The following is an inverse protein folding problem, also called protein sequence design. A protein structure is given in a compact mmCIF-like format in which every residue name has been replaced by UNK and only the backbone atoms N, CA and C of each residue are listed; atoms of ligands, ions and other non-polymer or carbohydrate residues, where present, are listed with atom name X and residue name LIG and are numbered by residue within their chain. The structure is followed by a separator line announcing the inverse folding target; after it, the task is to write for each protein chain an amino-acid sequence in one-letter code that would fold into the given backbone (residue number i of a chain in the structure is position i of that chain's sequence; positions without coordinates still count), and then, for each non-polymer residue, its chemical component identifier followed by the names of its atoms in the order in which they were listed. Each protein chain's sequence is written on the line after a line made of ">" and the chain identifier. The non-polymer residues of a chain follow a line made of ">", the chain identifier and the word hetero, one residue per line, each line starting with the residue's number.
data_IF_527265959139
#
_entry.id   IF_527265959139
#
_cell.length_a   1.000
_cell.length_b   1.000
_cell.length_c   1.000
_cell.angle_alpha   90.00
_cell.angle_beta   90.00
_cell.angle_gamma   90.00
#
_symmetry.space_group_name_H-M   'P 1'
#
loop_
_entity.id
_entity.type
_entity.pdbx_description
1 polymer ?
#
# COMPACT_ATOMS: atom_id res chain seq x y z
N UNK A 1 -25.67 -14.94 -8.84
CA UNK A 1 -23.78 -14.72 -8.87
C UNK A 1 -23.19 -14.36 -7.29
N UNK A 2 -22.81 -15.16 -7.13
CA UNK A 2 -22.52 -15.62 -5.54
C UNK A 2 -21.64 -13.93 -5.47
N UNK A 3 -21.78 -12.80 -4.70
CA UNK A 3 -20.96 -12.11 -4.26
C UNK A 3 -19.47 -12.63 -2.98
N UNK A 4 -18.40 -13.11 -3.80
CA UNK A 4 -17.44 -13.66 -2.93
C UNK A 4 -16.65 -12.05 -2.17
N UNK A 5 -16.83 -12.23 -1.20
CA UNK A 5 -16.27 -11.26 -0.47
C UNK A 5 -14.94 -11.02 -0.76
N UNK A 6 -14.18 -9.76 -0.02
CA UNK A 6 -12.89 -9.60 -0.15
C UNK A 6 -11.90 -10.70 0.53
N UNK A 7 -11.03 -11.00 -0.07
CA UNK A 7 -9.99 -11.96 0.52
C UNK A 7 -9.45 -11.47 1.46
N UNK A 8 -9.66 -12.36 2.69
CA UNK A 8 -8.80 -11.71 4.14
C UNK A 8 -7.48 -12.04 4.01
N UNK A 9 -6.49 -10.59 3.81
CA UNK A 9 -5.23 -10.09 4.02
C UNK A 9 -4.28 -11.10 4.69
N UNK A 10 -4.93 -12.04 5.91
CA UNK A 10 -3.84 -13.19 6.52
C UNK A 10 -4.11 -14.25 5.22
N UNK A 11 -4.51 -14.39 4.68
CA UNK A 11 -4.49 -15.72 3.32
C UNK A 11 -3.24 -15.37 2.28
N UNK A 12 -3.71 -13.83 2.20
CA UNK A 12 -2.06 -13.55 1.46
C UNK A 12 -0.77 -14.00 2.43
N UNK A 13 -1.09 -13.49 3.32
CA UNK A 13 0.40 -13.67 4.10
C UNK A 13 0.55 -14.83 4.34
N UNK A 14 -0.57 -16.06 4.57
CA UNK A 14 -0.16 -17.27 5.11
C UNK A 14 0.05 -18.40 3.74
N UNK A 15 -0.25 -17.59 2.34
CA UNK A 15 -0.05 -18.51 1.19
C UNK A 15 2.06 -17.57 0.97
N UNK A 16 2.08 -16.79 1.16
CA UNK A 16 3.66 -16.21 1.43
C UNK A 16 4.55 -17.41 1.98
N UNK A 17 3.91 -17.59 3.57
CA UNK A 17 5.10 -18.28 4.45
C UNK A 17 4.84 -19.67 3.81
N UNK A 18 3.72 -20.23 3.36
CA UNK A 18 3.62 -21.78 2.97
C UNK A 18 4.21 -22.12 1.59
N UNK A 19 3.79 -21.49 0.42
CA UNK A 19 4.38 -21.11 -1.00
C UNK A 19 5.50 -20.50 -1.67
N UNK A 20 5.97 -19.42 -0.94
CA UNK A 20 6.92 -18.91 -1.21
C UNK A 20 8.37 -19.14 -0.27
N UNK A 21 7.35 -18.97 1.10
CA UNK A 21 9.59 -19.26 2.17
C UNK A 21 9.14 -21.28 1.94
N UNK A 22 7.94 -21.72 1.96
CA UNK A 22 8.00 -23.32 2.75
C UNK A 22 8.26 -23.45 4.16
N UNK A 23 7.60 -22.29 5.18
CA UNK A 23 8.30 -22.29 6.50
C UNK A 23 7.60 -23.76 7.18
N UNK A 24 8.40 -24.90 7.38
CA UNK A 24 8.02 -25.80 8.25
C UNK A 24 7.93 -25.65 9.57
N UNK A 25 7.33 -27.11 10.22
CA UNK A 25 7.35 -27.18 11.62
C UNK A 25 8.76 -26.56 12.96
N UNK A 26 9.92 -27.69 12.27
CA UNK A 26 11.17 -27.36 12.54
C UNK A 26 11.65 -25.98 12.68
N UNK A 27 11.60 -24.73 11.79
CA UNK A 27 12.18 -23.71 11.53
C UNK A 27 11.18 -22.74 12.22
N UNK A 28 9.83 -23.29 12.86
CA UNK A 28 8.55 -22.43 13.82
C UNK A 28 9.28 -23.04 15.00
N UNK A 29 10.11 -23.90 15.43
CA UNK A 29 10.57 -24.37 16.75
C UNK A 29 11.67 -23.92 17.23
N UNK A 30 12.58 -23.48 15.77
CA UNK A 30 13.51 -22.53 16.31
C UNK A 30 13.30 -21.34 16.84
N UNK A 31 12.74 -20.52 15.91
CA UNK A 31 11.88 -19.54 16.89
C UNK A 31 11.58 -19.51 17.91
N UNK A 32 10.83 -20.57 18.68
CA UNK A 32 10.37 -20.88 20.15
C UNK A 32 11.53 -20.59 20.70
N UNK A 33 12.70 -21.84 20.13
CA UNK A 33 13.89 -22.34 21.55
C UNK A 33 13.53 -23.78 21.11
N UNK A 34 14.54 -24.29 21.88
CA UNK A 34 14.09 -26.16 22.04
C UNK A 34 13.37 -26.22 23.16
N UNK A 35 12.62 -27.08 22.85
CA UNK A 35 11.72 -27.71 23.96
C UNK A 35 10.13 -27.09 24.83
N UNK A 36 10.16 -25.76 23.30
CA UNK A 36 8.88 -24.76 23.29
C UNK A 36 7.49 -26.36 23.19
N UNK A 37 6.67 -26.21 23.83
CA UNK A 37 5.28 -26.67 23.70
C UNK A 37 5.12 -26.56 22.40
N UNK A 38 3.47 -27.19 22.21
CA UNK A 38 2.83 -27.26 21.11
C UNK A 38 1.99 -25.91 21.56
N UNK A 39 1.57 -25.63 22.33
CA UNK A 39 1.15 -24.02 22.55
C UNK A 39 1.82 -22.58 22.10
N UNK A 40 3.01 -22.80 22.47
CA UNK A 40 4.04 -21.94 22.25
C UNK A 40 4.46 -21.48 20.55
N UNK A 41 4.23 -22.85 20.04
CA UNK A 41 4.23 -23.32 18.73
C UNK A 41 3.07 -22.81 17.75
N UNK A 42 2.02 -23.12 18.19
CA UNK A 42 0.69 -22.60 17.78
C UNK A 42 0.49 -20.92 17.98
N UNK A 43 0.72 -20.55 19.03
CA UNK A 43 0.87 -18.97 19.10
C UNK A 43 2.09 -18.38 18.48
N UNK A 44 3.35 -18.70 18.32
CA UNK A 44 4.01 -18.39 16.82
C UNK A 44 3.39 -18.30 15.53
N UNK A 45 3.21 -18.98 14.86
CA UNK A 45 2.27 -19.64 13.75
C UNK A 45 1.33 -18.46 13.23
N UNK A 46 0.49 -18.06 14.50
CA UNK A 46 -1.11 -17.09 14.42
C UNK A 46 0.30 -15.96 14.71
N UNK A 47 0.83 -15.58 15.46
CA UNK A 47 1.89 -14.29 15.04
C UNK A 47 2.12 -14.09 13.80
N UNK A 48 3.18 -15.08 13.34
CA UNK A 48 3.19 -14.72 11.79
C UNK A 48 2.67 -14.47 10.74
N UNK A 49 0.87 -14.86 10.95
CA UNK A 49 -0.11 -14.42 9.97
C UNK A 49 -0.60 -13.72 10.05
N UNK A 50 -0.40 -12.80 10.83
CA UNK A 50 -0.70 -11.22 11.77
C UNK A 50 0.26 -10.51 10.65
N UNK A 51 2.14 -10.98 11.11
CA UNK A 51 2.86 -10.36 10.90
C UNK A 51 3.16 -10.00 9.26
N UNK A 52 2.96 -9.77 8.61
CA UNK A 52 2.66 -9.65 6.76
C UNK A 52 4.10 -9.47 6.96
N UNK A 53 5.10 -7.95 7.81
CA UNK A 53 6.43 -7.71 7.34
C UNK A 53 7.38 -8.93 7.99
N UNK A 54 7.21 -9.63 8.84
CA UNK A 54 8.08 -10.70 9.51
C UNK A 54 9.17 -9.99 10.72
N UNK A 55 8.33 -9.33 11.16
CA UNK A 55 9.21 -7.79 11.78
C UNK A 55 10.21 -9.19 13.16
N UNK A 56 10.91 -9.01 13.16
CA UNK A 56 11.70 -9.68 14.50
C UNK A 56 12.02 -11.15 14.20
N UNK A 57 11.90 -11.35 13.16
CA UNK A 57 12.09 -12.85 12.64
C UNK A 57 13.23 -12.86 11.62
N UNK A 58 14.28 -13.78 11.25
CA UNK A 58 15.19 -14.29 10.49
C UNK A 58 14.71 -13.66 8.57
N UNK A 59 13.00 -13.40 8.51
CA UNK A 59 12.61 -13.74 7.14
C UNK A 59 12.23 -12.36 7.41
N UNK A 60 12.78 -11.16 7.92
CA UNK A 60 11.77 -9.50 7.56
C UNK A 60 12.29 -9.06 6.72
N UNK A 61 11.10 -8.27 6.40
CA UNK A 61 11.15 -7.89 5.10
C UNK A 61 11.62 -6.95 4.60
N UNK A 62 12.10 -6.71 3.73
CA UNK A 62 12.85 -5.12 3.41
C UNK A 62 12.65 -4.27 3.19
N UNK A 63 13.13 -2.87 3.70
CA UNK A 63 12.01 -1.61 4.43
C UNK A 63 11.72 -1.79 5.04
N UNK A 64 10.91 -2.75 5.61
CA UNK A 64 10.00 -2.50 6.93
C UNK A 64 10.60 -1.11 7.55
N UNK A 65 9.66 -0.39 7.94
CA UNK A 65 9.86 1.17 8.49
C UNK A 65 10.97 0.90 10.22
N UNK A 66 11.60 1.87 10.83
CA UNK A 66 11.68 1.70 11.92
C UNK A 66 11.41 1.79 13.02
N UNK A 67 11.68 0.23 13.92
CA UNK A 67 10.89 0.90 15.14
C UNK A 67 11.83 1.19 16.32
N UNK A 68 13.09 1.93 15.99
CA UNK A 68 13.68 3.08 16.72
C UNK A 68 12.77 4.17 17.82
N UNK A 69 12.88 3.71 19.29
CA UNK A 69 12.24 4.35 20.02
C UNK A 69 11.16 3.82 20.24
N UNK A 70 10.27 2.44 19.78
CA UNK A 70 9.18 1.97 20.23
C UNK A 70 9.26 0.73 21.25
N UNK A 71 11.02 0.27 20.65
CA UNK A 71 11.38 -0.95 21.71
C UNK A 71 11.52 -0.12 23.26
N UNK A 72 11.51 1.17 23.31
CA UNK A 72 12.04 1.73 25.12
C UNK A 72 10.37 2.36 25.57
N UNK A 73 9.38 2.41 24.37
CA UNK A 73 8.16 2.92 25.16
C UNK A 73 7.16 1.65 25.80
N UNK A 74 6.89 2.54 27.06
CA UNK A 74 5.92 1.60 27.61
C UNK A 74 4.84 0.91 27.38
N UNK A 75 4.07 0.02 27.19
CA UNK A 75 3.40 -0.27 27.07
C UNK A 75 1.68 0.69 26.82
N UNK A 76 1.62 1.67 27.84
CA UNK A 76 0.48 2.74 28.11
C UNK A 76 0.86 3.52 27.03
N UNK A 77 2.10 3.75 27.22
CA UNK A 77 2.64 5.42 26.92
C UNK A 77 2.76 4.90 25.04
N UNK A 78 2.87 3.59 24.23
CA UNK A 78 2.33 3.10 22.86
C UNK A 78 0.70 2.96 22.66
N UNK A 79 -0.28 2.84 23.72
CA UNK A 79 -0.84 2.45 23.36
C UNK A 79 -2.25 4.12 23.27
N UNK A 80 -1.39 4.51 23.94
CA UNK A 80 -2.12 6.07 24.04
C UNK A 80 -1.70 7.16 22.84
N UNK A 81 -0.42 6.88 22.72
CA UNK A 81 -0.07 7.55 21.28
C UNK A 81 -0.70 7.14 20.12
N UNK A 82 -1.12 5.26 19.93
CA UNK A 82 -1.24 5.13 19.02
C UNK A 82 -3.37 5.59 18.90
N UNK A 83 -3.85 5.55 20.14
CA UNK A 83 -5.15 5.84 20.37
C UNK A 83 -5.18 7.54 19.56
N UNK A 84 -4.49 8.64 20.07
CA UNK A 84 -4.73 9.81 19.43
C UNK A 84 -4.47 10.02 18.21
N UNK A 85 -3.21 9.02 17.84
CA UNK A 85 -3.28 9.19 16.25
C UNK A 85 -4.24 8.77 15.74
N UNK A 86 -5.02 7.79 15.77
CA UNK A 86 -5.90 6.90 15.37
C UNK A 86 -7.08 7.83 15.20
N UNK A 87 -7.41 8.55 16.51
CA UNK A 87 -8.59 9.62 16.58
C UNK A 87 -8.65 10.66 15.61
N UNK A 88 -6.96 11.05 15.70
CA UNK A 88 -6.43 12.52 14.92
C UNK A 88 -6.99 11.91 13.06
N UNK A 89 -6.71 10.61 12.84
CA UNK A 89 -6.56 9.98 11.56
C UNK A 89 -8.43 9.58 11.35
N UNK A 90 -9.37 9.46 12.45
CA UNK A 90 -10.47 9.44 12.14
C UNK A 90 -10.97 10.53 11.90
N UNK A 91 -10.63 11.68 12.70
CA UNK A 91 -11.29 13.24 12.04
C UNK A 91 -11.21 13.38 10.58
N UNK A 92 -9.69 13.41 10.55
CA UNK A 92 -9.15 13.93 9.22
C UNK A 92 -10.44 13.01 8.41
N UNK A 93 -10.82 11.37 8.20
CA UNK A 93 -11.25 10.84 7.34
C UNK A 93 -12.60 11.21 7.41
N UNK A 94 -13.47 11.76 9.02
CA UNK A 94 -14.89 12.14 8.42
C UNK A 94 -15.10 13.59 7.79
N UNK A 95 -14.00 14.13 8.33
CA UNK A 95 -13.85 15.60 7.55
C UNK A 95 -14.01 15.36 5.74
N UNK A 96 -13.34 14.87 5.25
CA UNK A 96 -13.03 14.31 4.10
C UNK A 96 -13.83 14.03 2.98
N UNK A 97 -14.65 13.03 3.52
CA UNK A 97 -16.06 11.89 3.58
C UNK A 97 -16.97 12.73 3.53
N UNK A 98 -17.20 14.11 4.18
CA UNK A 98 -18.42 15.04 4.47
C UNK A 98 -18.36 16.23 3.61
N UNK A 99 -17.14 16.13 2.33
CA UNK A 99 -16.63 16.82 1.81
C UNK A 99 -17.62 16.60 0.63
N UNK A 100 -18.39 17.66 -0.14
CA UNK A 100 -19.47 17.39 -1.30
C UNK A 100 -18.53 16.54 -2.08
N UNK A 101 -19.15 16.12 -3.24
CA UNK A 101 -18.72 14.51 -4.03
C UNK A 101 -18.89 15.62 -5.12
N UNK A 102 -17.41 15.47 -5.91
CA UNK A 102 -17.41 16.34 -6.93
C UNK A 102 -17.96 16.52 -8.03
N UNK A 103 -17.74 17.30 -9.00
CA UNK A 103 -18.70 17.64 -9.98
C UNK A 103 -18.63 16.26 -10.70
N UNK A 104 -19.71 15.38 -11.33
CA UNK A 104 -19.16 14.95 -12.60
C UNK A 104 -18.69 14.54 -13.74
N UNK A 105 -18.74 16.51 -14.04
CA UNK A 105 -17.98 17.02 -15.45
C UNK A 105 -16.65 16.71 -15.23
N UNK A 106 -16.38 16.45 -13.97
CA UNK A 106 -14.25 16.87 -13.59
C UNK A 106 -14.22 14.96 -13.83
N UNK A 107 -15.13 14.21 -13.65
CA UNK A 107 -14.23 12.90 -13.30
C UNK A 107 -15.11 11.96 -14.24
N UNK A 108 -15.36 12.65 -15.38
CA UNK A 108 -15.79 12.28 -16.42
C UNK A 108 -14.59 10.94 -17.07
N UNK A 109 -15.25 9.23 -17.76
CA UNK A 109 -14.76 8.87 -18.14
C UNK A 109 -12.80 9.11 -18.94
N UNK A 110 -13.50 9.89 -20.18
CA UNK A 110 -12.79 10.35 -21.73
C UNK A 110 -11.53 11.71 -20.10
N UNK A 111 -11.65 12.10 -19.46
CA UNK A 111 -10.86 13.02 -18.47
C UNK A 111 -10.30 12.01 -17.25
N UNK A 112 -10.24 10.76 -17.41
CA UNK A 112 -9.90 9.63 -16.75
C UNK A 112 -9.12 9.27 -17.56
N UNK A 113 -8.31 8.85 -18.78
CA UNK A 113 -8.13 8.25 -19.74
C UNK A 113 -6.25 8.99 -19.74
N UNK A 114 -5.38 7.58 -19.75
CA UNK A 114 -3.78 7.66 -19.73
C UNK A 114 -3.69 8.02 -21.08
N UNK A 115 -4.51 8.13 -22.48
CA UNK A 115 -4.17 8.96 -23.69
C UNK A 115 -5.33 9.15 -24.48
N UNK A 116 -5.77 9.85 -25.24
CA UNK A 116 -5.13 11.28 -25.08
C UNK A 116 -5.66 12.13 -24.46
N UNK A 117 -4.70 12.99 -23.69
CA UNK A 117 -4.96 13.94 -22.74
C UNK A 117 -5.81 15.63 -23.57
N UNK A 118 -6.35 15.20 -24.97
CA UNK A 118 -6.76 16.14 -25.32
C UNK A 118 -7.98 16.36 -25.04
N UNK A 119 -7.87 17.87 -24.82
CA UNK A 119 -8.97 18.71 -24.16
C UNK A 119 -9.54 18.71 -22.71
N UNK A 120 -8.58 18.42 -22.30
CA UNK A 120 -8.41 18.96 -20.78
C UNK A 120 -7.82 20.23 -20.64
N UNK A 121 -8.71 20.67 -19.35
CA UNK A 121 -8.67 22.54 -19.41
C UNK A 121 -7.91 22.77 -18.10
N UNK A 122 -7.47 23.55 -17.92
CA UNK A 122 -6.49 24.27 -16.88
C UNK A 122 -7.21 23.46 -15.48
N UNK A 123 -8.80 23.78 -15.38
CA UNK A 123 -9.50 23.50 -14.10
C UNK A 123 -9.66 21.46 -14.54
N UNK A 124 -9.69 20.63 -15.28
CA UNK A 124 -9.28 19.50 -15.19
C UNK A 124 -8.15 19.42 -14.26
N UNK A 125 -6.99 19.55 -14.59
CA UNK A 125 -5.68 19.68 -14.15
C UNK A 125 -5.25 20.20 -12.93
N UNK A 126 -5.75 21.12 -12.88
CA UNK A 126 -5.72 21.80 -10.96
C UNK A 126 -6.35 20.33 -9.98
N UNK A 127 -7.56 20.24 -10.85
CA UNK A 127 -8.89 19.04 -9.98
C UNK A 127 -7.91 17.59 -9.95
N UNK A 128 -6.98 17.35 -11.07
CA UNK A 128 -6.49 15.90 -11.19
C UNK A 128 -5.61 16.32 -10.55
N UNK A 129 -4.61 17.03 -10.00
CA UNK A 129 -3.44 17.07 -9.48
C UNK A 129 -4.08 17.60 -7.61
N UNK A 130 -5.02 17.95 -7.21
CA UNK A 130 -5.80 18.04 -6.35
C UNK A 130 -6.47 16.83 -5.37
N UNK A 131 -7.60 16.13 -6.37
CA UNK A 131 -7.96 14.77 -6.42
C UNK A 131 -6.79 13.25 -6.23
N UNK A 132 -5.67 13.51 -6.60
CA UNK A 132 -4.57 12.62 -6.56
C UNK A 132 -4.18 12.90 -5.17
N UNK A 133 -3.51 14.14 -4.71
CA UNK A 133 -2.95 13.81 -3.42
C UNK A 133 -4.38 13.71 -2.28
N UNK A 134 -5.57 13.99 -2.57
CA UNK A 134 -6.67 13.98 -1.51
C UNK A 134 -6.57 12.54 -1.63
N UNK A 135 -6.37 11.91 -2.54
CA UNK A 135 -7.05 10.24 -2.54
C UNK A 135 -5.67 9.57 -2.33
N UNK A 136 -4.65 9.59 -2.70
CA UNK A 136 -3.15 8.89 -1.83
C UNK A 136 -3.15 9.64 -0.02
N UNK A 137 -3.61 10.73 0.28
CA UNK A 137 -3.62 11.21 1.68
C UNK A 137 -4.62 10.22 2.52
N UNK A 138 -5.56 10.50 1.92
CA UNK A 138 -6.61 9.25 2.63
C UNK A 138 -6.53 8.27 2.50
N UNK A 139 -6.43 7.79 1.33
CA UNK A 139 -5.91 6.25 1.48
C UNK A 139 -4.63 5.50 2.60
N UNK A 140 -3.88 6.23 2.36
CA UNK A 140 -3.00 6.38 3.40
C UNK A 140 -3.08 6.71 4.93
N UNK A 141 -3.74 7.38 5.25
CA UNK A 141 -4.15 7.67 6.59
C UNK A 141 -5.21 6.29 6.99
N UNK A 142 -5.97 6.34 6.02
CA UNK A 142 -6.93 4.55 6.31
C UNK A 142 -6.24 3.51 6.57
N UNK A 143 -5.16 3.36 5.75
CA UNK A 143 -4.38 2.27 6.26
C UNK A 143 -3.63 2.11 7.30
N UNK A 144 -3.09 3.61 8.18
CA UNK A 144 -2.57 3.73 9.23
C UNK A 144 -3.58 3.28 10.09
N UNK A 145 -4.82 3.97 9.69
CA UNK A 145 -5.69 3.96 11.54
C UNK A 145 -6.19 2.54 11.23
N UNK A 146 -6.19 1.83 10.59
CA UNK A 146 -6.11 0.27 10.27
C UNK A 146 -5.05 -0.69 11.21
N UNK A 147 -3.89 0.10 10.84
CA UNK A 147 -2.46 -0.61 11.29
C UNK A 147 -1.89 -0.59 12.97
N UNK A 148 -2.73 0.69 13.45
CA UNK A 148 -3.03 1.44 14.59
C UNK A 148 -3.92 0.50 15.24
N UNK A 149 -5.24 0.01 14.63
CA UNK A 149 -6.23 -0.44 15.97
C UNK A 149 -5.71 -1.89 15.88
N UNK A 150 -5.21 -2.76 14.91
CA UNK A 150 -4.59 -4.16 15.22
C UNK A 150 -3.59 -3.91 15.57
N UNK A 151 -2.43 -2.92 16.16
CA UNK A 151 -1.53 -3.02 16.69
C UNK A 151 -1.85 -2.83 18.50
N UNK A 152 -3.07 -1.63 18.31
CA UNK A 152 -3.55 -2.00 19.48
C UNK A 152 -4.34 -2.59 20.64
N UNK A 153 -4.93 -3.43 19.55
CA UNK A 153 -5.47 -4.66 19.94
C UNK A 153 -4.41 -5.65 20.36
N UNK A 154 -3.51 -5.87 19.58
CA UNK A 154 -2.06 -7.04 19.39
C UNK A 154 -1.13 -6.28 20.76
N UNK A 155 -1.14 -5.34 21.35
CA UNK A 155 -0.90 -5.04 22.38
C UNK A 155 -1.16 -4.96 24.17
N UNK A 156 -2.84 -4.94 23.79
CA UNK A 156 -3.54 -4.82 24.80
C UNK A 156 -3.48 -6.23 25.00
N UNK A 157 -3.84 -7.42 24.53
CA UNK A 157 -3.82 -8.77 24.45
C UNK A 157 -2.95 -9.41 24.67
N UNK A 158 -1.02 -8.70 24.51
CA UNK A 158 -0.31 -9.36 24.81
C UNK A 158 0.15 -10.05 23.91
N UNK A 159 -0.11 -9.97 22.53
CA UNK A 159 0.52 -10.94 21.57
C UNK A 159 1.71 -10.17 21.07
N UNK A 160 1.81 -8.61 20.80
CA UNK A 160 2.82 -8.51 20.47
C UNK A 160 3.21 -7.31 21.27
N UNK A 161 4.45 -6.45 21.19
CA UNK A 161 5.27 -6.10 21.82
C UNK A 161 4.82 -4.16 21.36
N UNK A 162 5.86 -3.41 22.21
CA UNK A 162 5.32 -1.51 21.11
C UNK A 162 6.75 -1.82 19.62
N UNK A 163 7.37 -2.31 19.85
CA UNK A 163 8.75 -2.65 19.13
C UNK A 163 8.45 -3.56 17.79
N UNK A 164 7.20 -4.89 17.84
CA UNK A 164 6.85 -5.42 16.88
C UNK A 164 6.16 -5.11 16.02
N UNK A 165 5.47 -3.72 16.56
CA UNK A 165 4.38 -2.83 15.80
C UNK A 165 4.98 -1.71 14.91
N UNK A 166 5.44 -1.74 13.92
CA UNK A 166 6.21 -0.61 13.24
C UNK A 166 5.10 0.06 12.71
N UNK A 167 5.46 1.65 12.29
CA UNK A 167 3.93 1.89 11.09
C UNK A 167 4.18 1.31 10.44
N UNK A 168 3.08 1.20 9.09
CA UNK A 168 2.60 0.69 7.99
C UNK A 168 3.51 1.14 6.68
N UNK A 169 3.47 2.58 7.12
CA UNK A 169 4.07 3.91 6.16
C UNK A 169 5.76 3.94 6.37
N UNK A 170 6.90 4.11 5.58
CA UNK A 170 8.16 4.32 5.82
C UNK A 170 8.28 6.18 5.49
N UNK A 171 9.12 6.99 5.59
CA UNK A 171 9.41 8.66 5.57
C UNK A 171 9.27 8.46 3.76
N UNK A 172 8.34 9.60 3.64
CA UNK A 172 8.38 10.19 2.43
C UNK A 172 9.09 11.07 1.87
N UNK A 173 9.75 11.47 3.31
CA UNK A 173 11.41 12.56 2.43
C UNK A 173 12.27 11.33 1.60
N UNK A 174 12.18 10.04 1.16
CA UNK A 174 12.64 9.11 0.61
C UNK A 174 11.95 8.59 -1.06
N UNK A 175 10.18 9.55 -0.88
CA UNK A 175 9.55 9.12 -2.36
C UNK A 175 9.95 10.16 -3.28
N UNK A 176 11.19 10.32 -3.70
CA UNK A 176 11.19 11.12 -4.66
C UNK A 176 11.55 10.70 -6.32
N UNK A 177 11.63 9.24 -6.26
CA UNK A 177 10.87 8.41 -7.68
C UNK A 177 9.94 7.69 -7.32
N UNK A 178 8.96 7.23 -8.14
CA UNK A 178 8.19 5.98 -8.30
C UNK A 178 8.83 4.67 -7.57
N UNK A 179 9.78 4.40 -7.74
CA UNK A 179 10.24 3.30 -7.37
C UNK A 179 10.30 3.07 -5.66
N UNK A 180 11.35 4.10 -5.30
CA UNK A 180 11.59 4.70 -3.82
C UNK A 180 10.06 4.86 -3.24
N UNK A 181 9.02 5.67 -3.96
CA UNK A 181 7.88 6.01 -3.18
C UNK A 181 7.31 4.50 -2.91
N UNK A 182 6.85 3.76 -3.76
CA UNK A 182 6.05 1.98 -4.01
C UNK A 182 7.60 1.38 -2.85
N UNK A 183 8.83 1.59 -2.63
CA UNK A 183 9.92 0.91 -2.45
C UNK A 183 9.65 0.87 -0.59
N UNK A 184 10.04 1.84 -0.39
CA UNK A 184 10.24 2.88 0.84
C UNK A 184 9.29 3.13 1.68
N UNK A 185 8.35 4.46 1.02
CA UNK A 185 7.22 4.92 1.44
C UNK A 185 6.03 4.85 1.47
N UNK A 186 5.78 4.09 0.24
CA UNK A 186 4.12 3.83 0.51
C UNK A 186 4.22 2.05 1.39
N UNK A 187 2.53 2.06 1.77
CA UNK A 187 2.12 0.64 2.71
C UNK A 187 2.87 -0.53 2.44
N UNK A 188 4.07 -0.80 3.81
CA UNK A 188 4.97 -2.16 3.31
C UNK A 188 4.18 -3.46 3.92
N UNK A 189 3.01 -3.78 3.85
CA UNK A 189 1.94 -4.92 4.07
C UNK A 189 1.87 -5.98 3.21
N UNK A 190 2.09 -5.92 2.00
CA UNK A 190 1.64 -6.34 0.79
C UNK A 190 3.08 -6.91 0.26
N UNK A 191 4.39 -5.96 0.42
CA UNK A 191 5.27 -6.12 -0.33
C UNK A 191 6.27 -7.55 -0.29
N UNK A 192 6.01 -8.55 0.47
CA UNK A 192 6.81 -9.69 1.13
C UNK A 192 5.28 -10.88 -0.29
N UNK A 193 4.22 -10.73 0.17
CA UNK A 193 3.70 -11.63 -0.45
C UNK A 193 3.68 -10.89 -2.33
N UNK A 194 3.51 -9.69 -2.40
CA UNK A 194 3.78 -9.65 -4.27
C UNK A 194 4.53 -9.88 -4.75
N UNK A 195 6.11 -9.49 -4.02
CA UNK A 195 7.64 -10.25 -4.17
C UNK A 195 7.89 -11.22 -4.22
N UNK A 196 7.25 -12.12 -3.19
CA UNK A 196 7.44 -13.73 -3.19
C UNK A 196 6.92 -14.25 -3.87
N UNK A 197 4.94 -13.88 -4.82
CA UNK A 197 4.87 -14.87 -5.62
C UNK A 197 5.17 -14.52 -6.59
N UNK A 198 5.34 -13.28 -6.81
CA UNK A 198 6.36 -13.01 -8.04
C UNK A 198 7.47 -13.69 -8.45
N UNK A 199 8.37 -14.01 -7.21
CA UNK A 199 9.34 -14.71 -7.47
C UNK A 199 9.76 -16.19 -7.47
N UNK A 200 8.33 -16.90 -6.78
CA UNK A 200 8.05 -18.13 -6.75
C UNK A 200 7.46 -18.38 -8.24
N UNK A 201 6.60 -17.81 -9.09
CA UNK A 201 6.25 -17.88 -10.38
C UNK A 201 7.39 -17.72 -11.48
N UNK A 202 8.29 -17.05 -11.34
CA UNK A 202 9.49 -16.49 -12.14
C UNK A 202 10.36 -17.70 -12.04
N UNK A 203 10.83 -18.15 -10.72
CA UNK A 203 11.64 -19.41 -10.65
C UNK A 203 11.10 -20.71 -11.12
N UNK A 204 10.02 -20.78 -11.28
CA UNK A 204 9.23 -21.94 -11.79
C UNK A 204 8.86 -22.05 -13.23
N UNK A 205 8.59 -20.94 -14.26
CA UNK A 205 8.17 -20.41 -15.24
C UNK A 205 9.54 -20.36 -16.50
N UNK A 206 10.10 -19.62 -16.10
CA UNK A 206 11.89 -18.95 -16.42
C UNK A 206 13.01 -19.39 -15.42
N UNK A 207 13.53 -21.01 -15.12
CA UNK A 207 14.46 -21.32 -14.10
C UNK A 207 15.82 -20.90 -15.46
N UNK A 208 15.90 -20.91 -15.97
CA UNK A 208 16.87 -20.48 -17.02
C UNK A 208 17.18 -19.33 -17.10
N UNK A 209 16.15 -18.40 -16.76
CA UNK A 209 16.90 -16.44 -16.99
C UNK A 209 18.17 -16.26 -15.59
N UNK A 210 18.97 -15.76 -16.04
CA UNK A 210 19.91 -15.46 -15.12
C UNK A 210 19.73 -14.40 -13.97
N UNK A 211 20.06 -15.04 -13.11
CA UNK A 211 19.84 -14.57 -11.60
C UNK A 211 19.96 -13.25 -11.95
N UNK A 212 19.83 -12.09 -11.16
CA UNK A 212 20.21 -11.06 -11.42
C UNK A 212 20.91 -10.00 -12.21
N UNK A 213 19.80 -10.63 -13.67
CA UNK A 213 20.22 -9.91 -15.28
C UNK A 213 19.23 -8.95 -14.74
N UNK A 214 19.54 -7.50 -15.43
CA UNK A 214 18.19 -6.82 -16.08
C UNK A 214 17.24 -7.18 -16.49
N UNK A 215 16.91 -8.25 -17.16
CA UNK A 215 15.65 -8.86 -17.29
C UNK A 215 14.73 -9.57 -15.93
N UNK A 216 15.90 -10.37 -15.47
CA UNK A 216 15.16 -10.98 -14.23
C UNK A 216 14.73 -9.85 -13.22
N UNK A 217 15.47 -9.00 -13.25
CA UNK A 217 14.48 -8.25 -12.24
C UNK A 217 13.64 -7.26 -12.91
N UNK A 218 13.91 -6.86 -13.94
CA UNK A 218 12.23 -6.19 -14.38
C UNK A 218 11.10 -7.16 -14.84
N UNK A 219 11.34 -8.22 -15.40
CA UNK A 219 10.11 -9.04 -15.18
C UNK A 219 9.45 -9.33 -13.59
N UNK A 220 10.55 -9.95 -13.27
CA UNK A 220 10.32 -10.25 -11.48
C UNK A 220 9.18 -8.53 -10.97
N UNK A 221 9.39 -7.48 -10.99
CA UNK A 221 9.40 -6.06 -10.66
C UNK A 221 7.81 -6.22 -11.65
N UNK A 222 7.66 -6.27 -13.01
CA UNK A 222 6.38 -6.11 -13.50
C UNK A 222 5.15 -7.21 -13.05
N UNK A 223 5.57 -8.42 -12.46
CA UNK A 223 4.94 -9.60 -12.45
C UNK A 223 4.15 -9.02 -10.96
N UNK A 224 5.11 -8.05 -10.02
CA UNK A 224 4.49 -7.96 -9.02
C UNK A 224 3.93 -6.50 -8.81
N UNK A 225 4.03 -6.08 -9.76
CA UNK A 225 3.16 -5.02 -10.08
C UNK A 225 1.63 -5.52 -10.77
N UNK A 226 1.81 -6.89 -11.38
CA UNK A 226 0.45 -7.32 -12.31
C UNK A 226 0.03 -8.18 -11.29
N UNK A 227 0.09 -8.68 -9.98
CA UNK A 227 -0.40 -8.75 -8.90
C UNK A 227 -0.89 -8.22 -7.94
N UNK A 228 -0.37 -6.85 -7.57
CA UNK A 228 -0.99 -5.65 -7.10
C UNK A 228 -1.97 -5.25 -7.65
N UNK A 229 -2.39 -5.09 -9.26
CA UNK A 229 -2.98 -4.73 -10.06
C UNK A 229 -4.47 -5.74 -10.26
N UNK A 230 -3.79 -7.14 -10.25
CA UNK A 230 -5.33 -8.23 -9.85
C UNK A 230 -5.85 -8.12 -8.92
N UNK A 231 -5.41 -7.91 -7.72
CA UNK A 231 -6.06 -7.62 -6.32
C UNK A 231 -7.07 -6.64 -6.32
N UNK A 232 -6.07 -4.87 -6.96
CA UNK A 232 -7.33 -3.75 -6.80
C UNK A 232 -8.20 -3.94 -7.96
N UNK A 233 -8.06 -4.65 -9.07
CA UNK A 233 -9.11 -5.31 -9.74
C UNK A 233 -10.51 -5.71 -9.10
N UNK A 234 -9.94 -6.63 -8.23
CA UNK A 234 -11.23 -7.53 -7.97
C UNK A 234 -11.65 -6.71 -6.57
N UNK A 235 -11.09 -5.42 -5.75
CA UNK A 235 -11.45 -4.83 -4.74
C UNK A 235 -12.57 -3.93 -5.55
N UNK A 236 -12.04 -3.21 -6.38
CA UNK A 236 -12.62 -2.13 -7.09
C UNK A 236 -14.23 -2.75 -8.24
N UNK A 237 -14.16 -4.12 -8.54
CA UNK A 237 -15.39 -4.98 -8.96
C UNK A 237 -16.11 -5.38 -7.57
N UNK A 238 -15.91 -5.53 -6.46
CA UNK A 238 -16.59 -5.73 -4.96
C UNK A 238 -17.15 -4.33 -4.63
N UNK A 239 -16.52 -3.27 -4.60
CA UNK A 239 -17.37 -2.07 -4.69
C UNK A 239 -18.47 -1.23 -5.80
N UNK A 240 -18.19 -2.04 -7.09
CA UNK A 240 -19.62 -2.43 -7.91
C UNK A 240 -18.70 -1.39 -9.48
N UNK A 241 -17.49 -1.48 -9.43
CA UNK A 241 -16.79 -0.71 -10.48
C UNK A 241 -16.57 -1.71 -11.94
N UNK A 242 -17.51 -1.35 -12.98
CA UNK A 242 -17.88 -2.24 -14.02
C UNK A 242 -16.44 -2.50 -14.82
N UNK A 243 -15.92 -3.56 -15.16
CA UNK A 243 -14.99 -3.82 -15.44
C UNK A 243 -14.67 -3.00 -16.82
N UNK A 244 -15.44 -2.54 -17.75
CA UNK A 244 -15.33 -1.66 -18.78
C UNK A 244 -14.37 -0.51 -18.09
N UNK A 245 -14.44 -0.02 -17.00
CA UNK A 245 -14.03 1.46 -16.71
C UNK A 245 -13.05 1.29 -16.03
N UNK A 246 -12.97 0.12 -15.13
CA UNK A 246 -11.52 -0.64 -14.35
C UNK A 246 -10.47 0.01 -14.62
N UNK A 247 -9.55 0.67 -14.39
CA UNK A 247 -7.96 1.02 -14.80
C UNK A 247 -7.11 0.97 -13.54
N UNK A 248 -7.68 -0.55 -12.79
CA UNK A 248 -6.63 -0.92 -11.92
C UNK A 248 -5.32 -1.42 -12.72
N UNK A 249 -5.23 -2.47 -13.61
CA UNK A 249 -4.15 -2.87 -14.21
C UNK A 249 -3.60 -1.65 -15.10
N UNK A 250 -4.18 -1.14 -15.89
CA UNK A 250 -3.21 -0.32 -16.65
C UNK A 250 -2.48 0.91 -15.49
N UNK A 251 -2.83 1.31 -14.60
CA UNK A 251 -2.26 1.94 -13.33
C UNK A 251 -0.87 1.22 -12.79
N UNK A 252 -1.15 -0.65 -12.38
CA UNK A 252 -0.27 -0.82 -11.69
C UNK A 252 0.87 -1.13 -12.36
N UNK A 253 0.87 -1.51 -14.13
CA UNK A 253 1.32 -1.92 -14.88
C UNK A 253 2.66 -0.57 -15.54
N UNK A 254 1.72 0.21 -15.19
CA UNK A 254 2.57 1.48 -15.78
C UNK A 254 3.88 2.16 -15.00
N UNK A 255 3.05 1.80 -13.77
CA UNK A 255 4.00 2.30 -12.73
C UNK A 255 5.43 1.17 -12.88
N UNK A 256 4.80 -0.57 -13.29
CA UNK A 256 6.21 -1.18 -13.55
C UNK A 256 7.16 -0.55 -14.68
N UNK A 257 6.48 -0.09 -15.77
CA UNK A 257 7.02 0.52 -16.98
C UNK A 257 7.62 2.10 -16.69
N UNK A 258 7.78 2.64 -15.66
CA UNK A 258 7.91 3.73 -15.30
C UNK A 258 9.12 3.40 -14.50
N UNK A 259 9.22 2.88 -13.84
CA UNK A 259 10.13 2.18 -12.49
C UNK A 259 11.27 2.22 -13.85
N UNK A 260 11.26 1.13 -15.08
CA UNK A 260 12.13 0.60 -15.69
C UNK A 260 13.12 2.06 -16.66
N UNK A 261 12.47 2.97 -16.54
CA UNK A 261 12.22 4.20 -17.00
C UNK A 261 13.03 4.83 -16.14
N UNK A 262 13.10 5.12 -15.36
CA UNK A 262 13.66 6.02 -14.33
C UNK A 262 14.93 4.97 -13.89
N UNK A 263 15.10 4.07 -13.70
CA UNK A 263 16.18 3.27 -13.72
C UNK A 263 17.34 3.23 -14.71
N UNK A 264 16.76 3.69 -15.71
CA UNK A 264 17.47 3.92 -17.33
C UNK A 264 17.96 5.89 -17.07
N UNK A 265 17.18 6.67 -16.85
CA UNK A 265 17.53 8.13 -17.03
C UNK A 265 18.11 8.50 -15.84
N UNK A 266 17.60 7.90 -14.26
CA UNK A 266 18.38 8.44 -13.28
C UNK A 266 20.05 8.75 -13.24
N UNK A 267 20.47 7.96 -13.76
CA UNK A 267 21.75 7.47 -13.40
C UNK A 267 22.19 8.98 -14.37
N UNK A 268 21.86 8.86 -15.58
CA UNK A 268 22.30 10.40 -16.27
C UNK A 268 22.06 11.71 -15.37
N UNK A 269 20.55 11.38 -15.01
CA UNK A 269 20.46 12.86 -14.36
C UNK A 269 21.18 13.12 -12.81
N UNK A 270 21.51 12.09 -12.47
CA UNK A 270 22.39 12.56 -11.06
C UNK A 270 23.91 11.87 -11.42
N UNK A 271 24.60 12.18 -12.88
CA UNK A 271 26.02 12.59 -13.16
C UNK A 271 25.78 13.63 -13.95
N UNK A 272 25.12 14.54 -14.18
CA UNK A 272 24.64 15.93 -14.46
C UNK A 272 23.91 17.07 -13.86
N UNK A 273 23.23 16.74 -12.71
CA UNK A 273 22.66 17.37 -11.87
C UNK A 273 23.17 17.77 -10.48
N UNK A 274 23.29 18.58 -9.77
CA UNK A 274 23.58 18.57 -8.39
C UNK A 274 22.15 17.61 -7.61
N UNK A 275 22.43 16.98 -6.69
CA UNK A 275 21.81 15.77 -5.84
C UNK A 275 20.17 16.72 -5.28
N UNK A 276 20.29 18.17 -4.39
CA UNK A 276 19.50 18.71 -4.84
C UNK A 276 18.27 19.15 -5.41
N UNK A 277 19.00 19.17 -6.34
CA UNK A 277 18.04 19.68 -7.92
C UNK A 277 17.42 18.59 -8.34
N UNK A 278 18.15 17.09 -8.55
CA UNK A 278 17.63 15.48 -8.72
C UNK A 278 16.14 15.35 -7.49
N UNK A 279 16.59 16.08 -6.20
CA UNK A 279 15.48 15.48 -5.43
C UNK A 279 14.26 16.45 -5.54
N UNK A 280 14.33 17.86 -5.74
CA UNK A 280 13.26 18.54 -6.22
C UNK A 280 12.65 18.43 -7.48
N UNK A 281 13.18 17.76 -8.73
CA UNK A 281 12.78 17.37 -9.77
C UNK A 281 11.90 15.92 -9.58
N UNK A 282 13.03 14.85 -8.98
CA UNK A 282 12.44 13.71 -8.73
C UNK A 282 10.63 14.01 -7.76
N UNK A 283 10.51 14.73 -6.84
CA UNK A 283 9.39 15.18 -6.16
C UNK A 283 7.83 15.55 -6.96
N UNK A 284 8.59 16.15 -7.81
CA UNK A 284 7.60 16.91 -8.99
C UNK A 284 7.22 15.63 -9.91
N UNK A 285 8.10 15.06 -10.58
CA UNK A 285 8.11 14.06 -11.26
C UNK A 285 7.25 12.86 -10.90
N UNK A 286 7.50 12.36 -9.31
CA UNK A 286 6.01 11.87 -8.86
C UNK A 286 5.12 12.03 -8.87
N UNK A 287 4.99 13.74 -7.99
CA UNK A 287 3.31 13.97 -8.29
C UNK A 287 2.72 14.15 -9.78
N UNK A 288 3.78 15.04 -10.92
CA UNK A 288 2.95 14.87 -12.15
C UNK A 288 2.98 13.26 -12.61
N UNK A 289 3.27 12.50 -12.45
CA UNK A 289 3.51 10.99 -12.63
C UNK A 289 2.21 10.17 -12.41
N UNK A 290 2.03 10.58 -10.87
CA UNK A 290 0.12 10.00 -10.37
C UNK A 290 -0.47 10.76 -10.65
N UNK A 291 -0.38 12.06 -11.03
CA UNK A 291 -2.16 12.90 -10.78
C UNK A 291 -1.75 12.64 -12.45
N UNK A 292 -0.92 12.16 -13.63
CA UNK A 292 -1.49 11.22 -14.76
C UNK A 292 -1.71 10.39 -14.71
N UNK A 293 -1.29 9.42 -14.10
CA UNK A 293 -2.13 7.48 -14.23
C UNK A 293 -3.13 7.71 -12.96
N UNK A 294 -3.11 8.21 -12.07
CA UNK A 294 -4.60 7.89 -11.02
C UNK A 294 -5.87 7.84 -11.33
N UNK A 295 -5.99 8.96 -12.15
CA UNK A 295 -7.40 8.94 -12.56
C UNK A 295 -8.16 8.04 -13.34
N UNK A 296 -7.14 7.38 -13.84
CA UNK A 296 -7.39 6.09 -14.94
C UNK A 296 -8.13 5.12 -13.67
N UNK A 297 -7.49 5.15 -12.66
CA UNK A 297 -7.91 3.65 -11.24
C UNK A 297 -9.15 4.85 -10.62
N UNK A 298 -8.86 5.64 -10.16
CA UNK A 298 -9.64 6.16 -9.17
C UNK A 298 -10.94 7.01 -9.62
N UNK A 299 -11.35 7.49 -10.63
CA UNK A 299 -12.35 7.98 -11.40
C UNK A 299 -13.71 7.44 -11.34
N UNK A 300 -13.43 6.05 -11.91
CA UNK A 300 -14.23 5.03 -11.57
C UNK A 300 -15.17 4.92 -10.30
N UNK A 301 -14.31 5.15 -9.60
CA UNK A 301 -14.81 4.92 -7.59
C UNK A 301 -15.73 5.97 -7.65
N UNK A 302 -14.66 7.24 -7.65
CA UNK A 302 -14.98 8.70 -7.42
C UNK A 302 -16.88 8.69 -8.42
N UNK A 303 -17.12 8.27 -9.14
CA UNK A 303 -18.27 8.26 -9.78
C UNK A 303 -19.66 7.58 -9.31
N UNK A 304 -19.39 6.43 -8.63
CA UNK A 304 -19.87 5.24 -7.75
C UNK A 304 -20.61 6.06 -6.80
N UNK A 305 -19.55 6.96 -6.19
CA UNK A 305 -19.79 7.67 -4.75
C UNK A 305 -19.05 6.65 -3.56
N UNK A 306 -19.00 7.81 -2.66
CA UNK A 306 -18.36 7.25 -1.41
C UNK A 306 -19.18 7.12 -0.39
N UNK A 307 -20.04 5.70 0.07
CA UNK A 307 -21.12 5.69 1.66
C UNK A 307 -19.85 6.21 2.49
N UNK A 308 -19.99 7.63 2.88
CA UNK A 308 -19.05 7.72 4.54
C UNK A 308 -19.74 6.96 5.61
N UNK A 309 -21.10 6.18 5.72
CA UNK A 309 -21.13 5.60 6.59
C UNK A 309 -20.52 4.13 6.73
N UNK A 310 -20.29 3.18 5.09
CA UNK A 310 -20.00 2.20 5.68
C UNK A 310 -17.98 2.44 5.59
N UNK A 311 -17.69 3.44 5.87
CA UNK A 311 -16.06 3.47 6.57
C UNK A 311 -16.12 3.66 7.81
N UNK A 312 -16.73 4.66 8.14
CA UNK A 312 -16.78 4.99 9.35
C UNK A 312 -18.09 4.45 10.51
N UNK A 313 -18.31 4.20 10.93
CA UNK A 313 -19.57 3.79 12.34
C UNK A 313 -20.44 5.27 12.57
N UNK A 314 -19.50 6.23 13.26
CA UNK A 314 -20.05 7.61 13.60
C UNK A 314 -19.88 8.46 13.00
N UNK A 315 -20.24 9.39 12.62
CA UNK A 315 -19.81 10.85 11.98
C UNK A 315 -19.99 11.73 13.09
N UNK A 316 -18.64 12.50 13.15
CA UNK A 316 -18.62 13.08 14.59
C UNK A 316 -18.76 14.67 14.02
N UNK A 317 -17.72 15.33 13.16
CA UNK A 317 -17.78 16.53 12.14
C UNK A 317 -18.71 16.35 11.31
N UNK A 318 -18.84 15.14 10.50
CA UNK A 318 -19.87 15.12 8.80
C UNK A 318 -21.22 16.00 9.13
N UNK A 319 -22.13 15.72 10.03
CA UNK A 319 -23.12 16.44 10.28
C UNK A 319 -23.23 17.80 10.47
N UNK A 320 -22.62 18.52 10.60
CA UNK A 320 -22.70 19.74 11.10
C UNK A 320 -21.70 20.42 9.61
N UNK A 321 -21.06 19.43 8.86
CA UNK A 321 -20.32 20.18 7.57
C UNK A 321 -21.37 20.36 6.06
N UNK A 322 -22.47 18.87 6.72
CA UNK A 322 -23.17 18.96 5.88
C UNK A 322 -24.58 19.69 5.67
N UNK A 323 -24.88 20.50 6.61
CA UNK A 323 -26.33 21.37 6.79
C UNK A 323 -25.72 23.05 6.65
N UNK A 324 -24.17 23.11 6.16
CA UNK A 324 -23.71 24.17 5.75
C UNK A 324 -23.81 24.46 4.28
#
# INVERSE_FOLDING_TARGET
>A
MFHRGPVPPQLFNASDLLLVLGIDAAQLSRLCGPGSGTTKSVSSAVGLLFNSRRVGTPWQVKNTPSNAGLQIQSRTAFIFSRIAVTMLAYLFIDIMTSLPPPDLVMVRADKGALFPANGLRIEDIIFRVAATISYWVTTGIVLLAMNNVGAIIAVLTGLSRPGDCPPPLGPFTEGYTVRRFWGISWHQMLRSFLTGHADLIINKTLPFLPRHSAADRYIRLTLAFLISGLIHRRGDQAQGVPDAENGALAFFLSHAAIIMLEDCVGHVLAALLPRRICYVMGYLWVLAFFAWTSPTYMYPGMRLGFDGTALLPIRVIGPYLSRS
#
